data_IF_927678701981
#
_entry.id   IF_927678701981
#
_cell.length_a   1.000
_cell.length_b   1.000
_cell.length_c   1.000
_cell.angle_alpha   90.00
_cell.angle_beta   90.00
_cell.angle_gamma   90.00
#
_symmetry.space_group_name_H-M   'P 1'
#
loop_
_entity.id
_entity.type
_entity.pdbx_description
1 polymer ?
#
# COMPACT_ATOMS: atom_id res chain seq x y z
N UNK A 1 -9.56 26.02 -5.41
CA UNK A 1 -10.79 26.61 -5.85
C UNK A 1 -10.88 27.98 -6.53
N UNK A 2 -9.84 28.78 -6.03
CA UNK A 2 -9.43 29.92 -6.91
C UNK A 2 -8.62 29.86 -8.59
N UNK A 3 -8.61 28.91 -8.83
CA UNK A 3 -7.72 28.65 -10.12
C UNK A 3 -8.77 28.37 -11.53
N UNK A 4 -8.61 29.17 -12.55
CA UNK A 4 -9.41 29.17 -13.64
C UNK A 4 -9.23 27.88 -13.99
N UNK A 5 -10.66 27.43 -14.70
CA UNK A 5 -10.74 26.56 -15.13
C UNK A 5 -10.53 26.34 -16.43
N UNK A 6 -10.21 24.98 -17.04
CA UNK A 6 -9.92 24.60 -18.28
C UNK A 6 -10.90 23.71 -18.69
N UNK A 7 -11.68 23.85 -20.24
CA UNK A 7 -12.96 23.07 -20.70
C UNK A 7 -12.41 22.65 -21.61
N UNK A 8 -13.02 22.30 -22.59
CA UNK A 8 -13.36 21.00 -23.84
C UNK A 8 -12.12 22.02 -24.39
N UNK A 9 -11.45 21.48 -25.77
CA UNK A 9 -10.57 22.04 -26.42
C UNK A 9 -9.05 22.60 -26.02
N UNK A 10 -9.03 22.52 -24.12
CA UNK A 10 -8.02 23.24 -23.88
C UNK A 10 -8.17 25.10 -23.37
N UNK A 11 -9.76 25.29 -24.05
CA UNK A 11 -10.02 26.52 -23.46
C UNK A 11 -10.53 27.51 -21.90
N UNK A 12 -10.10 28.13 -22.16
CA UNK A 12 -10.93 29.14 -20.36
C UNK A 12 -12.12 28.90 -20.37
N UNK A 13 -13.12 28.36 -19.27
CA UNK A 13 -14.48 28.41 -19.17
C UNK A 13 -14.70 29.82 -18.80
N UNK A 14 -13.94 30.78 -18.41
CA UNK A 14 -14.42 32.10 -18.27
C UNK A 14 -15.04 32.00 -15.92
N UNK A 15 -14.90 30.62 -15.65
CA UNK A 15 -14.79 30.39 -14.29
C UNK A 15 -13.65 29.73 -13.34
N UNK A 16 -13.36 29.69 -12.59
CA UNK A 16 -12.58 28.82 -11.87
C UNK A 16 -13.03 27.72 -11.42
N UNK A 17 -12.09 26.72 -10.65
CA UNK A 17 -12.78 25.01 -10.19
C UNK A 17 -13.72 24.80 -9.18
N UNK A 18 -13.82 25.82 -8.80
CA UNK A 18 -14.17 26.46 -7.08
C UNK A 18 -15.81 26.46 -7.38
N UNK A 19 -15.99 27.27 -8.74
CA UNK A 19 -17.48 27.53 -8.96
C UNK A 19 -18.44 26.21 -9.89
N UNK A 20 -17.56 25.06 -9.59
CA UNK A 20 -17.88 23.56 -10.25
C UNK A 20 -17.51 22.89 -8.83
N UNK A 21 -17.93 23.39 -7.60
CA UNK A 21 -17.71 22.10 -6.12
C UNK A 21 -19.02 21.37 -6.54
N UNK A 22 -20.53 22.20 -6.59
CA UNK A 22 -21.73 21.65 -6.94
C UNK A 22 -21.52 20.03 -8.17
N UNK A 23 -21.34 20.57 -9.26
CA UNK A 23 -21.40 19.31 -10.30
C UNK A 23 -20.17 18.23 -9.85
N UNK A 24 -18.87 18.86 -9.10
CA UNK A 24 -17.93 17.71 -8.77
C UNK A 24 -18.63 16.81 -7.71
N UNK A 25 -19.26 17.14 -7.00
CA UNK A 25 -19.94 16.49 -6.32
C UNK A 25 -20.85 15.40 -6.83
N UNK A 26 -22.20 16.14 -7.26
CA UNK A 26 -22.50 15.31 -8.48
C UNK A 26 -22.14 14.08 -8.97
N UNK A 27 -21.13 14.56 -9.62
CA UNK A 27 -19.89 13.80 -10.87
C UNK A 27 -19.63 12.72 -9.61
N UNK A 28 -18.74 12.73 -8.69
CA UNK A 28 -18.69 11.98 -7.49
C UNK A 28 -19.71 10.56 -7.24
N UNK A 29 -20.32 11.61 -6.44
CA UNK A 29 -22.10 10.50 -6.27
C UNK A 29 -22.38 9.61 -7.53
N UNK A 30 -22.56 9.43 -8.75
CA UNK A 30 -22.65 9.23 -9.49
C UNK A 30 -21.66 8.28 -9.88
N UNK A 31 -20.15 8.49 -9.40
CA UNK A 31 -19.09 7.66 -9.79
C UNK A 31 -19.24 6.55 -8.83
N UNK A 32 -19.68 6.93 -7.49
CA UNK A 32 -19.66 6.32 -5.87
C UNK A 32 -20.67 4.96 -6.48
N UNK A 33 -22.46 5.63 -7.30
CA UNK A 33 -23.46 4.89 -7.51
C UNK A 33 -22.97 3.52 -8.09
N UNK A 34 -22.00 3.50 -9.34
CA UNK A 34 -21.80 2.92 -10.16
C UNK A 34 -20.55 2.35 -9.07
N UNK A 35 -19.43 2.36 -8.36
CA UNK A 35 -18.55 1.51 -7.60
C UNK A 35 -19.84 1.06 -6.91
N UNK A 36 -20.73 0.78 -6.36
CA UNK A 36 -21.56 0.29 -5.53
C UNK A 36 -22.48 -0.73 -5.75
N UNK A 37 -23.16 -0.69 -7.27
CA UNK A 37 -23.77 -1.84 -8.53
C UNK A 37 -22.83 -3.14 -8.50
N UNK A 38 -21.19 -2.23 -8.66
CA UNK A 38 -20.71 -3.30 -9.51
C UNK A 38 -20.62 -3.26 -10.96
N UNK A 39 -20.12 -4.21 -11.70
CA UNK A 39 -20.35 -4.78 -12.92
C UNK A 39 -21.51 -5.18 -13.32
N UNK A 40 -21.78 -5.25 -14.55
CA UNK A 40 -22.99 -5.75 -14.87
C UNK A 40 -24.23 -7.02 -14.30
N UNK A 41 -22.97 -7.32 -13.64
CA UNK A 41 -23.46 -8.82 -12.97
C UNK A 41 -23.57 -8.52 -10.97
N UNK A 42 -22.59 -7.19 -10.72
CA UNK A 42 -23.22 -6.89 -9.45
C UNK A 42 -21.61 -7.19 -8.76
N UNK A 43 -20.30 -7.64 -9.73
CA UNK A 43 -19.09 -8.07 -8.97
C UNK A 43 -18.36 -7.28 -9.10
N UNK A 44 -17.81 -6.76 -7.89
CA UNK A 44 -16.78 -5.82 -7.21
C UNK A 44 -15.66 -5.46 -8.34
N UNK A 45 -15.49 -4.24 -8.61
CA UNK A 45 -14.28 -3.72 -9.42
C UNK A 45 -13.44 -3.85 -8.62
N UNK A 46 -12.48 -4.38 -10.14
CA UNK A 46 -10.51 -4.74 -9.70
C UNK A 46 -10.39 -3.25 -9.62
N UNK A 47 -10.45 -2.45 -10.40
CA UNK A 47 -10.39 -1.02 -11.06
C UNK A 47 -11.75 -0.63 -12.00
N UNK A 48 -11.36 1.01 -12.23
CA UNK A 48 -10.40 2.08 -11.51
C UNK A 48 -10.87 1.72 -9.90
N UNK A 49 -9.96 1.92 -9.46
CA UNK A 49 -10.13 1.96 -7.59
C UNK A 49 -10.80 3.07 -7.44
N UNK A 50 -11.16 3.55 -6.55
CA UNK A 50 -12.34 4.39 -5.68
C UNK A 50 -10.99 5.09 -4.60
N UNK A 51 -10.40 5.47 -5.17
CA UNK A 51 -9.45 6.35 -4.15
C UNK A 51 -10.16 7.61 -3.59
N UNK A 52 -10.93 7.63 -2.85
CA UNK A 52 -11.27 8.82 -2.04
C UNK A 52 -10.64 9.40 -1.05
N UNK A 53 -10.28 10.51 -1.55
CA UNK A 53 -9.78 11.57 -0.62
C UNK A 53 -10.48 12.19 0.35
N UNK A 54 -10.17 12.52 1.48
CA UNK A 54 -10.66 12.62 2.75
C UNK A 54 -9.65 14.26 3.65
N UNK A 55 -10.57 15.05 4.10
CA UNK A 55 -9.48 16.11 4.75
C UNK A 55 -10.77 16.16 5.79
N UNK A 56 -10.42 17.35 6.62
CA UNK A 56 -11.12 17.97 7.68
C UNK A 56 -12.24 18.31 6.85
N UNK A 57 -12.90 18.86 5.90
CA UNK A 57 -13.71 19.35 5.29
C UNK A 57 -15.13 18.16 5.15
N UNK A 58 -14.44 17.13 5.32
CA UNK A 58 -15.31 15.64 4.73
C UNK A 58 -16.06 15.25 6.31
N UNK A 59 -15.57 16.06 7.46
CA UNK A 59 -16.05 15.55 8.63
C UNK A 59 -16.81 17.02 8.93
N UNK A 60 -16.91 18.29 8.73
CA UNK A 60 -17.32 19.44 8.88
C UNK A 60 -18.30 19.93 8.17
N UNK A 61 -18.51 19.98 6.66
CA UNK A 61 -19.04 20.20 5.34
C UNK A 61 -20.11 19.29 5.13
N UNK A 62 -21.20 19.49 5.48
CA UNK A 62 -22.60 18.90 5.31
C UNK A 62 -22.74 18.14 4.50
N UNK A 63 -22.66 18.50 2.88
CA UNK A 63 -22.09 17.81 1.71
C UNK A 63 -21.22 16.78 1.45
N UNK A 64 -20.09 17.07 1.88
CA UNK A 64 -18.62 16.31 1.88
C UNK A 64 -19.53 15.44 2.86
N UNK A 65 -19.63 15.78 4.02
CA UNK A 65 -19.79 14.38 5.04
C UNK A 65 -20.70 13.56 4.62
N UNK A 66 -22.48 13.92 4.20
CA UNK A 66 -22.91 13.23 3.07
C UNK A 66 -22.35 12.18 2.20
N UNK A 67 -21.39 12.61 1.44
CA UNK A 67 -21.05 12.11 0.57
C UNK A 67 -20.05 10.86 1.33
N UNK A 68 -19.22 11.50 2.24
CA UNK A 68 -18.02 10.45 2.63
C UNK A 68 -18.85 9.61 3.73
N UNK A 69 -20.28 9.60 4.64
CA UNK A 69 -21.11 8.58 4.70
C UNK A 69 -21.87 7.35 3.63
N UNK A 70 -22.38 8.36 2.77
CA UNK A 70 -22.46 7.41 1.31
C UNK A 70 -20.85 6.33 0.83
N UNK A 71 -20.25 6.53 0.99
CA UNK A 71 -18.76 5.81 1.03
C UNK A 71 -18.46 4.81 2.14
N UNK A 72 -19.10 5.05 3.00
CA UNK A 72 -18.99 4.48 3.84
C UNK A 72 -20.00 2.97 3.89
N UNK A 73 -21.50 3.47 3.32
CA UNK A 73 -22.21 2.79 2.96
C UNK A 73 -21.79 1.69 2.27
N UNK A 74 -20.73 1.97 1.03
CA UNK A 74 -20.70 1.29 -0.28
C UNK A 74 -19.21 0.58 0.63
N UNK A 75 -18.89 0.73 1.19
CA UNK A 75 -17.39 0.43 2.46
C UNK A 75 -18.18 -1.16 2.81
N UNK A 76 -19.54 -0.84 3.56
CA UNK A 76 -19.39 -1.72 4.49
C UNK A 76 -20.60 -2.92 3.14
N UNK A 77 -21.40 -2.53 2.22
CA UNK A 77 -21.50 -3.35 1.20
C UNK A 77 -20.39 -4.25 0.69
N UNK A 78 -19.74 -3.41 -0.43
CA UNK A 78 -18.90 -4.22 -1.23
C UNK A 78 -17.26 -3.77 -0.88
N UNK A 79 -16.93 -3.04 0.27
CA UNK A 79 -15.49 -2.58 0.19
C UNK A 79 -15.01 -1.46 -0.89
N UNK A 80 -15.33 -1.19 -2.03
CA UNK A 80 -15.25 -0.41 -3.10
C UNK A 80 -13.94 1.05 -2.45
N UNK A 81 -14.71 1.38 -1.97
CA UNK A 81 -13.33 2.50 -1.23
C UNK A 81 -12.85 2.42 -0.47
N UNK A 82 -11.19 3.45 -1.13
CA UNK A 82 -10.33 3.46 -0.63
C UNK A 82 -9.65 5.08 0.19
N UNK A 83 -9.89 4.61 1.39
CA UNK A 83 -10.19 6.01 2.29
C UNK A 83 -8.59 6.46 2.42
N UNK A 84 -8.22 7.37 2.08
CA UNK A 84 -6.94 8.51 1.63
C UNK A 84 -7.34 9.24 2.77
N UNK A 85 -6.34 9.71 4.03
CA UNK A 85 -6.24 10.67 4.61
C UNK A 85 -5.48 11.66 4.32
N UNK A 86 -5.55 12.73 4.21
CA UNK A 86 -5.34 14.50 3.23
C UNK A 86 -4.71 15.04 4.30
N UNK A 87 -4.05 15.19 5.31
CA UNK A 87 -3.63 15.97 6.75
C UNK A 87 -3.27 17.38 6.20
N UNK A 88 -2.10 17.76 5.28
CA UNK A 88 -1.77 19.17 5.46
C UNK A 88 -0.98 19.14 3.95
N UNK A 89 -0.98 18.12 3.05
CA UNK A 89 -0.62 18.38 1.78
C UNK A 89 -1.66 17.90 0.59
N UNK A 90 -1.53 18.63 -0.77
CA UNK A 90 -1.77 18.65 -1.60
C UNK A 90 -0.89 17.06 -2.36
N UNK A 91 -2.08 16.21 -2.30
CA UNK A 91 -0.99 15.23 -2.81
C UNK A 91 -2.32 14.24 -3.60
N UNK A 92 -1.21 14.17 -4.77
CA UNK A 92 -1.47 12.83 -5.50
C UNK A 92 -1.80 11.49 -5.48
N UNK A 93 -2.44 10.78 -5.41
CA UNK A 93 -2.64 8.87 -5.50
C UNK A 93 -2.23 8.62 -7.02
N UNK A 94 -1.14 7.86 -6.91
CA UNK A 94 -0.77 7.40 -8.42
C UNK A 94 -0.55 5.66 -8.58
N UNK A 95 -2.07 5.21 -8.80
CA UNK A 95 -1.66 3.75 -9.33
C UNK A 95 -2.28 3.27 -7.07
N UNK A 96 -0.96 1.84 -6.94
CA UNK A 96 -1.44 1.19 -6.00
C UNK A 96 -1.52 1.84 -4.90
N UNK A 97 -0.66 2.38 -4.30
CA UNK A 97 -0.09 2.91 -3.22
C UNK A 97 0.68 4.42 -3.23
N UNK A 98 1.43 4.87 -4.66
CA UNK A 98 1.95 5.93 -4.73
C UNK A 98 1.51 7.29 -4.64
N UNK A 99 1.85 7.57 -3.02
CA UNK A 99 1.12 9.38 -2.96
C UNK A 99 2.46 9.63 -3.23
N UNK A 100 2.01 11.20 -3.80
CA UNK A 100 3.24 12.37 -3.77
C UNK A 100 2.52 13.28 -3.29
N UNK A 101 3.23 14.47 -2.17
CA UNK A 101 3.00 15.66 -2.08
C UNK A 101 3.26 16.11 -3.38
N UNK A 102 2.72 17.93 -3.28
CA UNK A 102 2.57 18.66 -4.71
C UNK A 102 2.86 19.83 -3.65
N UNK A 103 4.42 20.16 -3.64
CA UNK A 103 5.15 21.36 -3.51
C UNK A 103 5.36 22.53 -4.50
N UNK A 104 5.25 21.95 -5.63
CA UNK A 104 5.38 23.13 -6.20
C UNK A 104 4.37 23.91 -6.65
N UNK A 105 4.23 25.20 -6.54
CA UNK A 105 2.95 26.24 -6.79
C UNK A 105 2.89 26.26 -8.39
N UNK A 106 3.77 26.39 -9.19
CA UNK A 106 3.24 26.42 -10.25
C UNK A 106 2.43 25.04 -10.92
N UNK A 107 2.78 24.18 -10.40
CA UNK A 107 1.47 22.58 -10.92
C UNK A 107 0.41 22.71 -10.16
N UNK A 108 0.29 23.78 -9.07
CA UNK A 108 -0.87 24.18 -8.04
C UNK A 108 -1.65 24.85 -9.09
N UNK A 109 -1.16 26.29 -9.46
CA UNK A 109 -1.78 26.89 -10.25
C UNK A 109 -2.05 26.54 -11.90
N UNK A 110 -1.16 25.50 -12.31
CA UNK A 110 -1.54 25.08 -13.87
C UNK A 110 -2.00 23.18 -13.26
N UNK A 111 -3.00 23.04 -12.90
CA UNK A 111 -3.41 21.90 -12.65
C UNK A 111 -2.98 20.92 -13.70
N UNK A 112 -3.48 21.42 -15.16
CA UNK A 112 -2.69 20.78 -16.26
C UNK A 112 -1.66 20.48 -16.53
N UNK A 113 -0.94 21.03 -15.58
CA UNK A 113 0.71 20.84 -15.70
C UNK A 113 1.62 19.31 -14.64
N UNK A 114 0.07 19.14 -14.07
CA UNK A 114 0.24 18.06 -13.17
C UNK A 114 0.77 17.07 -13.88
N UNK A 115 2.21 16.27 -14.17
CA UNK A 115 2.55 15.11 -14.35
C UNK A 115 3.46 14.37 -13.15
N UNK A 116 3.47 13.09 -13.10
CA UNK A 116 3.99 12.65 -12.16
C UNK A 116 4.61 11.03 -12.67
N UNK A 117 5.80 10.35 -12.06
CA UNK A 117 5.78 9.38 -12.39
C UNK A 117 6.59 8.55 -11.71
N UNK A 118 6.79 7.11 -11.09
CA UNK A 118 7.08 6.36 -10.18
C UNK A 118 7.80 5.89 -11.10
N UNK A 119 9.30 5.73 -11.55
CA UNK A 119 10.50 5.19 -12.84
C UNK A 119 10.63 4.19 -12.14
N UNK A 120 10.94 3.51 -11.11
CA UNK A 120 11.48 2.13 -10.47
C UNK A 120 11.14 2.11 -8.94
N UNK A 121 10.51 0.62 -9.02
CA UNK A 121 10.69 0.60 -7.15
C UNK A 121 11.81 -0.73 -7.49
N UNK A 122 12.96 -0.74 -6.05
CA UNK A 122 13.70 -1.98 -5.80
C UNK A 122 13.59 -2.16 -3.98
N UNK A 123 12.87 -3.21 -4.22
CA UNK A 123 12.82 -3.54 -2.55
C UNK A 123 13.87 -4.48 -1.87
N UNK A 124 14.26 -3.62 -0.55
CA UNK A 124 15.25 -4.10 0.24
C UNK A 124 14.52 -5.19 0.72
N UNK A 125 15.53 -6.44 0.69
CA UNK A 125 14.96 -7.51 1.48
C UNK A 125 15.39 -7.42 3.05
N UNK A 126 14.62 -6.88 4.36
CA UNK A 126 15.12 -6.69 5.49
C UNK A 126 15.27 -8.40 6.45
N UNK A 127 14.34 -8.96 6.06
CA UNK A 127 15.06 -10.55 6.77
C UNK A 127 16.37 -11.19 6.44
N UNK A 128 16.96 -10.82 5.26
CA UNK A 128 18.40 -11.03 4.35
C UNK A 128 19.19 -10.28 4.99
N UNK A 129 19.08 -8.85 5.48
CA UNK A 129 19.86 -8.11 6.04
C UNK A 129 20.21 -8.61 7.27
N UNK A 130 19.46 -9.25 7.89
CA UNK A 130 19.44 -9.36 9.22
C UNK A 130 20.00 -10.75 9.54
N UNK A 131 19.55 -11.80 8.61
CA UNK A 131 20.89 -13.05 8.50
C UNK A 131 21.91 -12.86 8.26
N UNK A 132 22.59 -11.99 7.40
CA UNK A 132 23.39 -11.54 7.01
C UNK A 132 24.37 -11.19 8.05
N UNK A 133 23.87 -10.27 9.33
CA UNK A 133 24.28 -9.62 10.10
C UNK A 133 24.31 -10.45 11.59
N UNK A 134 23.64 -11.87 11.18
CA UNK A 134 23.49 -12.16 12.54
C UNK A 134 23.04 -13.89 11.98
N UNK A 135 24.36 -14.89 11.57
CA UNK A 135 24.13 -15.84 11.05
C UNK A 135 24.42 -16.51 12.17
N UNK A 136 23.35 -18.27 12.43
CA UNK A 136 23.12 -19.15 13.06
C UNK A 136 22.54 -18.33 14.55
N UNK A 137 21.35 -17.20 14.48
CA UNK A 137 21.18 -17.10 15.45
C UNK A 137 20.21 -18.00 16.24
N UNK A 138 20.55 -18.65 17.44
CA UNK A 138 19.49 -19.28 18.21
C UNK A 138 17.76 -18.45 18.59
N UNK A 139 17.12 -18.88 17.49
CA UNK A 139 15.59 -17.98 18.16
C UNK A 139 15.03 -18.66 19.59
N UNK A 140 15.41 -19.82 19.77
CA UNK A 140 15.00 -20.47 21.10
C UNK A 140 15.75 -19.84 21.96
N UNK A 141 16.84 -18.93 22.06
CA UNK A 141 18.15 -18.85 23.08
C UNK A 141 18.13 -17.22 22.61
N UNK A 142 17.07 -15.87 21.70
CA UNK A 142 17.73 -14.94 21.45
C UNK A 142 18.14 -14.10 22.22
N UNK A 143 19.53 -14.06 22.14
CA UNK A 143 20.04 -13.34 23.40
C UNK A 143 20.68 -12.34 22.75
N UNK A 144 20.88 -12.08 21.58
CA UNK A 144 21.36 -10.32 21.00
C UNK A 144 20.30 -9.21 22.24
N UNK A 145 21.40 -8.73 22.65
CA UNK A 145 20.63 -7.50 23.42
C UNK A 145 21.16 -6.41 22.48
N UNK A 146 19.64 -5.91 21.76
CA UNK A 146 19.43 -4.74 20.76
C UNK A 146 19.86 -3.58 21.12
N UNK A 147 19.83 -3.62 22.99
CA UNK A 147 20.27 -2.28 23.83
C UNK A 147 22.16 -2.34 23.10
N UNK A 148 22.34 -3.21 22.76
CA UNK A 148 24.01 -3.33 22.35
C UNK A 148 24.06 -2.30 21.04
N UNK A 149 24.76 -1.34 21.41
CA UNK A 149 24.86 -0.50 19.95
C UNK A 149 25.34 -1.24 18.71
N UNK A 150 26.75 -1.63 19.02
CA UNK A 150 27.28 -2.93 18.09
C UNK A 150 26.84 -3.65 17.27
N UNK A 151 25.55 -4.27 17.70
CA UNK A 151 24.86 -5.24 17.28
C UNK A 151 24.03 -4.64 15.87
N UNK A 152 23.27 -3.44 16.86
CA UNK A 152 22.33 -2.66 16.02
C UNK A 152 23.30 -2.04 14.94
N UNK A 153 24.50 -1.11 15.08
CA UNK A 153 25.64 -0.61 14.00
C UNK A 153 25.77 -1.36 13.19
N UNK A 154 25.83 -2.94 13.23
CA UNK A 154 26.19 -3.81 12.61
C UNK A 154 24.99 -3.99 11.01
N UNK A 155 23.59 -4.50 11.95
CA UNK A 155 22.83 -4.78 11.17
C UNK A 155 22.31 -2.94 10.09
N UNK A 156 22.44 -2.41 10.61
CA UNK A 156 22.05 -0.95 9.84
C UNK A 156 23.19 -1.11 8.67
N UNK A 157 24.44 -1.36 8.90
CA UNK A 157 25.68 -1.09 8.18
C UNK A 157 24.99 -2.62 6.53
N UNK A 158 24.13 -3.45 7.35
CA UNK A 158 23.83 -4.80 5.90
C UNK A 158 22.55 -3.85 5.18
N UNK A 159 21.96 -2.99 6.07
CA UNK A 159 20.55 -2.31 5.35
C UNK A 159 21.07 -1.38 4.45
N UNK A 160 22.16 -0.62 5.06
CA UNK A 160 22.72 0.17 4.46
C UNK A 160 23.46 -0.12 2.80
N UNK A 161 24.33 -0.81 2.85
CA UNK A 161 24.77 -1.34 1.60
C UNK A 161 23.66 -2.15 0.87
N UNK A 162 22.53 -2.63 1.54
CA UNK A 162 21.66 -2.70 0.38
C UNK A 162 20.84 -1.71 0.04
N UNK A 163 21.24 -0.71 0.65
CA UNK A 163 20.29 0.77 0.01
C UNK A 163 21.16 1.61 -0.82
N UNK A 164 22.55 1.50 -0.94
CA UNK A 164 23.35 1.87 -1.66
C UNK A 164 23.21 1.21 -2.82
N UNK A 165 23.29 0.06 -2.78
CA UNK A 165 23.04 -1.12 -4.35
C UNK A 165 21.98 -0.47 -4.89
N UNK A 166 20.70 -0.64 -4.35
CA UNK A 166 19.22 -0.07 -4.84
C UNK A 166 19.62 1.55 -5.59
N UNK A 167 20.44 2.26 -5.24
CA UNK A 167 20.75 3.69 -5.30
C UNK A 167 21.82 3.25 -6.77
N UNK A 168 22.51 2.97 -7.04
CA UNK A 168 23.41 2.04 -8.26
C UNK A 168 22.37 1.34 -8.88
N UNK A 169 21.14 0.32 -8.66
CA UNK A 169 20.66 0.24 -10.06
C UNK A 169 19.26 1.39 -10.74
N UNK A 170 19.30 2.28 -9.38
CA UNK A 170 17.81 3.52 -10.46
C UNK A 170 19.27 4.32 -10.92
N UNK A 171 20.31 4.54 -10.57
CA UNK A 171 21.39 5.36 -11.31
C UNK A 171 21.41 4.32 -13.10
N UNK A 172 21.63 3.19 -13.06
CA UNK A 172 21.75 2.69 -14.00
C UNK A 172 20.49 2.82 -14.77
N UNK A 173 19.31 2.62 -14.22
CA UNK A 173 18.08 2.52 -14.82
C UNK A 173 17.64 4.01 -15.41
N UNK A 174 18.02 4.91 -14.79
CA UNK A 174 17.70 6.64 -15.09
C UNK A 174 18.57 6.69 -16.67
N UNK A 175 19.95 6.08 -16.87
CA UNK A 175 21.00 6.73 -17.37
C UNK A 175 20.03 5.52 -19.07
N UNK A 176 19.50 3.91 -18.80
CA UNK A 176 19.08 3.16 -19.69
C UNK A 176 17.58 3.94 -20.23
N UNK A 177 17.16 4.24 -19.46
CA UNK A 177 15.55 5.17 -19.77
C UNK A 177 15.70 6.51 -20.71
N UNK A 178 17.06 7.22 -20.43
CA UNK A 178 17.31 8.14 -21.01
C UNK A 178 17.76 7.72 -22.99
N UNK A 179 18.81 7.40 -23.09
CA UNK A 179 18.61 6.40 -23.69
C UNK A 179 17.39 6.07 -24.93
N UNK A 180 16.70 5.73 -24.66
CA UNK A 180 15.41 5.01 -24.86
C UNK A 180 14.43 6.59 -24.90
N UNK A 181 14.43 7.43 -23.72
CA UNK A 181 13.71 8.34 -24.33
C UNK A 181 14.50 9.48 -25.59
N UNK A 182 15.04 9.73 -25.77
CA UNK A 182 16.27 10.72 -26.73
C UNK A 182 16.59 9.87 -28.35
N UNK A 183 16.30 8.99 -28.11
CA UNK A 183 16.28 8.17 -29.54
C UNK A 183 14.86 7.93 -30.36
N UNK A 184 14.71 8.92 -31.06
CA UNK A 184 13.55 8.68 -32.15
C UNK A 184 13.11 7.29 -32.29
N UNK A 185 13.70 6.52 -32.76
CA UNK A 185 13.25 5.14 -32.80
C UNK A 185 13.02 4.57 -31.63
N UNK A 186 13.67 4.89 -30.88
CA UNK A 186 13.27 4.30 -29.06
C UNK A 186 11.88 4.31 -28.72
N UNK A 187 11.40 2.55 -27.77
CA UNK A 187 10.27 2.88 -27.40
C UNK A 187 9.79 3.50 -26.60
N UNK A 188 10.60 4.83 -26.01
CA UNK A 188 10.06 5.58 -24.89
C UNK A 188 10.12 6.94 -25.56
N UNK A 189 10.72 7.16 -26.53
CA UNK A 189 10.48 8.54 -26.93
C UNK A 189 9.38 9.30 -27.18
N UNK A 190 8.44 9.40 -27.54
CA UNK A 190 7.07 9.48 -27.23
C UNK A 190 6.86 10.42 -25.62
N UNK A 191 7.38 9.30 -24.98
CA UNK A 191 7.08 10.11 -23.30
C UNK A 191 8.37 10.76 -23.08
N UNK A 192 9.50 10.72 -23.73
CA UNK A 192 10.86 12.13 -23.57
C UNK A 192 10.56 13.21 -24.76
N UNK A 193 9.68 13.32 -25.30
CA UNK A 193 9.47 14.77 -26.23
C UNK A 193 9.03 15.84 -25.11
N UNK A 194 9.43 17.04 -25.44
CA UNK A 194 9.01 18.23 -25.23
C UNK A 194 7.16 18.32 -25.56
N UNK A 195 6.42 18.53 -24.81
CA UNK A 195 5.02 18.91 -24.86
C UNK A 195 4.77 20.11 -24.97
N UNK A 196 3.43 20.18 -25.54
CA UNK A 196 3.18 21.74 -25.36
C UNK A 196 3.74 23.25 -24.67
N UNK A 197 3.68 22.51 -23.43
CA UNK A 197 3.91 23.10 -22.07
C UNK A 197 5.42 23.85 -21.93
N UNK A 198 6.80 23.28 -23.10
CA UNK A 198 7.85 23.10 -22.65
C UNK A 198 8.48 22.23 -21.91
N UNK A 199 7.89 20.96 -21.49
CA UNK A 199 8.78 20.50 -20.64
C UNK A 199 8.23 18.88 -20.94
N UNK A 200 9.31 17.81 -21.00
CA UNK A 200 9.03 16.54 -21.02
C UNK A 200 7.63 16.02 -20.64
N UNK A 201 7.49 15.13 -21.28
CA UNK A 201 5.69 14.49 -20.25
C UNK A 201 6.25 13.43 -19.75
N UNK A 202 7.30 12.41 -19.48
CA UNK A 202 8.08 12.54 -18.35
C UNK A 202 9.37 12.63 -18.61
N UNK A 203 9.85 13.23 -17.08
CA UNK A 203 11.08 13.79 -16.61
C UNK A 203 11.94 12.73 -15.59
N UNK A 204 12.73 12.42 -15.98
CA UNK A 204 13.48 11.44 -15.08
C UNK A 204 14.19 12.29 -13.96
N UNK A 205 14.33 13.43 -14.02
CA UNK A 205 15.06 14.39 -13.14
C UNK A 205 14.25 14.55 -11.72
N UNK A 206 12.85 15.20 -12.33
CA UNK A 206 11.72 15.31 -11.38
C UNK A 206 11.04 13.84 -10.73
N UNK A 207 11.18 12.66 -11.39
CA UNK A 207 10.34 11.41 -11.41
C UNK A 207 10.96 10.66 -9.76
N UNK A 208 9.96 10.06 -9.14
CA UNK A 208 10.10 9.78 -7.63
C UNK A 208 10.83 8.14 -8.00
N UNK A 209 12.45 7.55 -7.26
CA UNK A 209 12.68 6.35 -7.72
C UNK A 209 12.12 5.57 -5.84
N UNK A 210 11.56 4.41 -6.13
CA UNK A 210 10.78 3.94 -5.34
C UNK A 210 11.89 3.23 -4.65
N UNK A 211 12.22 3.07 -3.07
CA UNK A 211 12.59 1.86 -2.59
C UNK A 211 11.53 1.46 -1.72
N UNK A 212 11.53 0.36 -2.32
CA UNK A 212 10.40 -0.39 -1.55
C UNK A 212 11.39 -1.47 -0.14
N UNK A 213 10.58 -1.44 0.85
CA UNK A 213 10.79 -2.64 2.35
C UNK A 213 10.47 -4.15 2.26
N UNK A 214 10.41 -4.98 2.96
CA UNK A 214 10.10 -6.21 2.88
C UNK A 214 10.34 -6.79 3.85
N UNK A 215 9.60 -7.70 4.73
CA UNK A 215 9.65 -8.16 6.07
C UNK A 215 10.15 -7.74 7.12
N UNK A 216 9.56 -6.93 7.38
CA UNK A 216 9.92 -6.15 8.97
C UNK A 216 9.58 -7.50 10.03
N UNK A 217 8.55 -8.17 10.16
CA UNK A 217 8.38 -8.44 11.01
C UNK A 217 9.35 -9.78 11.32
N UNK A 218 10.00 -10.38 10.04
CA UNK A 218 10.59 -11.34 9.86
C UNK A 218 12.24 -11.22 10.43
N UNK A 219 12.60 -9.81 10.29
CA UNK A 219 13.34 -9.31 10.38
C UNK A 219 13.81 -8.87 11.90
N UNK A 220 12.98 -8.41 12.46
CA UNK A 220 12.57 -8.19 13.92
C UNK A 220 12.78 -9.47 14.53
N UNK A 221 12.12 -10.53 14.39
CA UNK A 221 12.12 -11.92 15.07
C UNK A 221 13.29 -12.16 14.96
N UNK A 222 14.00 -12.70 13.74
CA UNK A 222 15.23 -12.89 13.77
C UNK A 222 16.35 -12.61 14.50
N UNK A 223 16.18 -11.07 15.05
CA UNK A 223 16.99 -10.48 15.34
C UNK A 223 16.49 -10.72 17.09
N UNK A 224 15.21 -10.53 17.43
CA UNK A 224 15.21 -10.53 19.29
C UNK A 224 14.49 -12.00 19.43
N UNK A 225 13.90 -12.54 18.26
CA UNK A 225 13.27 -14.01 18.43
C UNK A 225 12.13 -13.26 18.70
N UNK A 226 11.51 -12.79 19.13
CA UNK A 226 9.56 -11.87 18.70
C UNK A 226 9.37 -11.64 17.60
N UNK A 227 8.20 -11.13 17.35
CA UNK A 227 7.48 -10.94 16.38
C UNK A 227 7.27 -9.38 16.70
N UNK A 228 7.11 -8.62 15.76
CA UNK A 228 6.45 -7.24 15.89
C UNK A 228 5.68 -6.30 16.74
N UNK A 229 4.79 -7.40 16.82
CA UNK A 229 3.57 -7.49 17.99
C UNK A 229 3.62 -7.86 19.20
N UNK A 230 4.89 -8.83 19.62
CA UNK A 230 4.70 -9.38 20.59
C UNK A 230 5.06 -8.70 22.15
N UNK A 231 6.02 -7.47 21.86
CA UNK A 231 6.65 -6.20 22.34
C UNK A 231 6.66 -4.94 21.90
N UNK A 232 7.04 -3.94 23.30
CA UNK A 232 6.44 -2.41 22.69
C UNK A 232 8.34 -2.21 22.20
N UNK A 233 9.13 -2.50 22.78
CA UNK A 233 10.40 -2.77 22.70
C UNK A 233 10.81 -3.00 21.06
N UNK A 234 10.34 -4.93 21.05
CA UNK A 234 10.01 -4.93 19.64
C UNK A 234 9.50 -3.91 18.47
N UNK A 235 8.52 -3.58 19.01
CA UNK A 235 7.73 -2.49 18.10
C UNK A 235 8.57 -1.50 17.96
N UNK A 236 9.18 -0.57 19.05
CA UNK A 236 10.39 0.16 19.05
C UNK A 236 11.31 0.45 18.26
N UNK A 237 12.01 -1.10 17.96
CA UNK A 237 13.23 -1.82 16.84
C UNK A 237 12.81 -1.27 15.86
N UNK A 238 11.31 -1.97 15.28
CA UNK A 238 10.73 -1.66 13.70
C UNK A 238 10.48 -0.24 13.48
N UNK A 239 10.57 0.79 14.61
CA UNK A 239 10.18 1.86 14.05
C UNK A 239 11.32 2.65 13.93
N UNK A 240 12.01 2.00 14.81
CA UNK A 240 13.84 2.33 14.09
C UNK A 240 14.51 2.51 12.84
N UNK A 241 14.12 0.72 12.49
CA UNK A 241 14.71 0.43 10.95
C UNK A 241 14.14 1.06 10.36
N UNK A 242 13.10 1.43 10.27
CA UNK A 242 12.26 2.19 9.29
C UNK A 242 12.46 3.59 9.20
N UNK A 243 12.55 4.25 10.48
CA UNK A 243 13.34 5.47 10.52
C UNK A 243 14.72 5.88 9.80
N UNK A 244 15.56 4.57 10.05
CA UNK A 244 16.98 4.67 9.87
C UNK A 244 16.95 4.78 7.99
N UNK A 245 15.89 3.98 7.33
CA UNK A 245 16.14 3.56 6.08
C UNK A 245 15.48 4.78 5.36
N UNK A 246 14.25 5.23 5.97
CA UNK A 246 13.57 6.84 5.87
C UNK A 246 14.87 7.89 5.72
N UNK A 247 15.38 8.40 6.46
CA UNK A 247 16.77 9.03 6.33
C UNK A 247 17.62 8.57 5.84
N UNK A 248 18.04 7.50 5.49
CA UNK A 248 19.07 7.25 4.33
C UNK A 248 18.67 7.70 3.04
N UNK A 249 17.45 7.48 2.56
CA UNK A 249 16.73 7.80 1.47
C UNK A 249 16.66 9.51 1.10
N UNK A 250 16.65 9.87 2.32
CA UNK A 250 16.87 11.35 2.24
C UNK A 250 18.33 11.73 1.86
N UNK A 251 18.84 11.66 3.19
CA UNK A 251 20.68 11.37 2.21
C UNK A 251 20.96 11.11 0.96
N UNK A 252 20.74 9.94 0.78
CA UNK A 252 20.92 9.67 -1.00
C UNK A 252 20.38 10.30 -1.96
N UNK A 253 19.19 10.76 -1.49
CA UNK A 253 18.63 11.98 -2.96
C UNK A 253 19.36 13.06 -3.18
N UNK A 254 19.73 14.01 -1.72
CA UNK A 254 21.02 14.57 -2.13
C UNK A 254 22.11 14.55 -2.23
N UNK A 255 22.19 13.16 -1.95
CA UNK A 255 23.66 12.95 -2.41
C UNK A 255 24.09 12.42 -3.97
N UNK A 256 23.28 11.79 -4.13
CA UNK A 256 22.71 11.19 -5.47
C UNK A 256 22.26 12.25 -6.89
N UNK A 257 21.67 13.54 -6.61
CA UNK A 257 20.81 13.88 -6.85
C UNK A 257 19.60 13.37 -7.35
N UNK A 258 18.81 12.44 -6.77
CA UNK A 258 17.94 11.67 -7.25
C UNK A 258 16.61 11.73 -6.08
N UNK A 259 15.00 12.00 -6.43
CA UNK A 259 14.38 11.96 -5.64
C UNK A 259 13.89 10.35 -5.45
N UNK A 260 14.28 9.70 -4.37
CA UNK A 260 14.03 8.65 -3.44
C UNK A 260 13.51 8.60 -2.42
N UNK A 261 12.42 7.45 -2.92
CA UNK A 261 11.23 7.81 -1.67
C UNK A 261 11.13 6.77 -0.94
N UNK A 262 10.59 6.13 0.02
CA UNK A 262 10.74 4.67 0.64
C UNK A 262 8.97 4.33 0.22
N UNK A 263 9.10 3.11 0.23
CA UNK A 263 7.72 2.54 0.00
C UNK A 263 7.35 1.47 0.52
N UNK A 264 6.28 1.18 0.87
CA UNK A 264 5.56 0.22 1.37
C UNK A 264 5.46 -1.22 -0.03
N UNK A 265 5.90 -2.09 -0.18
CA UNK A 265 6.20 -2.58 -1.50
C UNK A 265 4.57 -3.15 -1.77
N UNK A 266 3.99 -3.20 -2.74
CA UNK A 266 2.79 -4.02 -3.21
C UNK A 266 3.03 -5.88 -2.77
N UNK A 267 4.60 -5.97 -3.04
CA UNK A 267 4.75 -7.51 -3.00
C UNK A 267 3.92 -8.82 -3.38
N UNK A 268 3.31 -8.78 -4.46
CA UNK A 268 2.63 -9.88 -4.66
C UNK A 268 3.47 -10.98 -4.92
N UNK A 269 4.27 -10.87 -5.88
CA UNK A 269 5.51 -11.89 -5.78
C UNK A 269 6.68 -11.77 -5.48
N UNK A 270 6.77 -10.64 -4.55
CA UNK A 270 8.29 -10.55 -4.29
C UNK A 270 8.15 -10.98 -2.88
N UNK A 271 7.39 -10.97 -2.23
CA UNK A 271 6.74 -11.91 -0.75
C UNK A 271 7.65 -13.51 -1.21
N UNK A 272 6.71 -14.19 -1.78
CA UNK A 272 7.10 -15.58 -1.84
C UNK A 272 8.65 -15.91 -2.26
N UNK A 273 8.82 -14.94 -3.47
CA UNK A 273 10.39 -15.19 -4.37
C UNK A 273 11.53 -15.19 -3.24
N UNK A 274 11.29 -14.15 -3.01
CA UNK A 274 12.76 -13.51 -1.79
C UNK A 274 12.27 -14.90 -0.81
N UNK A 275 11.41 -14.99 0.38
CA UNK A 275 11.35 -15.96 1.23
C UNK A 275 11.61 -17.15 0.34
N UNK A 276 11.82 -17.67 -0.94
CA UNK A 276 11.76 -19.01 -1.32
C UNK A 276 13.14 -19.60 -1.54
N UNK A 277 13.93 -18.13 -2.13
CA UNK A 277 15.06 -17.94 -2.24
C UNK A 277 16.32 -18.20 -0.73
N UNK A 278 15.79 -17.65 -0.26
CA UNK A 278 16.23 -17.29 1.25
C UNK A 278 16.34 -18.42 2.20
N UNK A 279 15.42 -19.19 1.97
CA UNK A 279 15.11 -20.88 2.68
C UNK A 279 16.00 -21.83 2.02
N UNK A 280 16.80 -21.51 0.43
CA UNK A 280 17.44 -22.13 0.10
C UNK A 280 19.18 -21.84 0.80
N UNK A 281 19.47 -20.37 0.67
CA UNK A 281 20.87 -19.72 0.68
C UNK A 281 21.32 -19.79 2.09
N UNK A 282 19.45 -19.10 3.21
CA UNK A 282 20.06 -18.84 4.65
C UNK A 282 19.27 -19.71 5.50
N UNK A 283 19.76 -21.38 6.26
CA UNK A 283 18.95 -22.07 7.18
C UNK A 283 18.48 -21.49 8.03
N UNK A 284 18.44 -20.33 8.63
CA UNK A 284 18.17 -19.05 9.62
C UNK A 284 16.79 -19.10 8.84
N UNK A 285 16.00 -18.90 7.99
CA UNK A 285 15.39 -18.14 7.22
C UNK A 285 13.56 -19.65 7.50
N UNK A 286 13.93 -20.49 7.97
CA UNK A 286 12.92 -21.63 8.11
C UNK A 286 12.38 -21.11 9.44
N UNK A 287 12.85 -20.45 10.28
CA UNK A 287 12.82 -20.10 12.16
C UNK A 287 11.46 -18.88 11.74
N UNK A 288 11.87 -17.95 10.67
CA UNK A 288 11.16 -16.56 11.31
C UNK A 288 9.85 -16.86 9.63
N UNK A 289 10.16 -17.47 8.72
CA UNK A 289 9.21 -17.50 6.94
C UNK A 289 7.57 -17.82 7.71
N UNK A 290 7.06 -17.49 7.45
CA UNK A 290 5.45 -17.57 7.52
C UNK A 290 4.93 -18.17 6.32
N UNK A 291 3.66 -18.64 6.31
CA UNK A 291 2.90 -19.86 5.57
C UNK A 291 4.00 -21.60 5.59
N UNK A 292 3.38 -22.10 4.99
CA UNK A 292 4.07 -23.48 4.90
C UNK A 292 5.89 -23.18 4.18
N UNK A 293 6.64 -23.77 5.77
CA UNK A 293 8.51 -23.45 5.69
C UNK A 293 8.75 -24.48 4.51
N UNK A 294 7.88 -25.27 4.55
CA UNK A 294 8.40 -26.72 3.64
C UNK A 294 8.01 -26.67 1.99
N UNK A 295 7.13 -25.54 1.98
CA UNK A 295 6.30 -25.56 0.51
C UNK A 295 6.17 -24.26 0.26
N UNK A 296 5.57 -24.40 -1.24
CA UNK A 296 5.72 -23.02 -2.23
C UNK A 296 4.88 -22.48 -0.89
N UNK A 297 4.03 -22.41 -0.08
CA UNK A 297 2.92 -21.06 0.23
C UNK A 297 4.02 -20.23 1.30
N UNK A 298 5.61 -20.73 1.34
CA UNK A 298 5.93 -19.71 2.37
C UNK A 298 6.25 -18.09 1.76
N UNK A 299 6.44 -17.21 2.59
CA UNK A 299 6.26 -16.06 2.18
C UNK A 299 6.67 -14.57 3.45
N UNK A 300 7.46 -13.87 2.79
CA UNK A 300 7.82 -12.58 4.15
C UNK A 300 6.28 -11.89 4.12
N UNK A 301 6.00 -11.18 5.42
CA UNK A 301 5.11 -10.41 5.84
C UNK A 301 5.63 -9.30 5.04
N UNK A 302 4.09 -8.50 4.54
CA UNK A 302 4.24 -7.44 3.75
C UNK A 302 5.15 -6.17 4.79
N UNK A 303 6.23 -5.41 3.93
CA UNK A 303 6.82 -3.99 4.23
C UNK A 303 6.56 -4.34 5.94
N UNK A 304 5.86 -3.31 6.36
CA UNK A 304 5.70 -2.87 7.85
C UNK A 304 4.34 -3.70 8.63
N UNK A 305 3.60 -4.48 7.80
CA UNK A 305 2.56 -5.10 8.44
C UNK A 305 2.95 -5.92 9.68
N UNK A 306 2.30 -6.30 10.69
CA UNK A 306 2.35 -7.48 11.22
C UNK A 306 1.78 -8.43 10.48
N UNK A 307 2.15 -9.78 10.93
CA UNK A 307 2.07 -11.07 10.36
C UNK A 307 0.91 -11.21 10.22
N UNK A 308 -0.03 -11.91 9.36
CA UNK A 308 -1.79 -12.17 8.86
C UNK A 308 -1.98 -13.08 10.09
N UNK A 309 -1.39 -13.92 10.59
CA UNK A 309 -1.97 -14.77 11.76
C UNK A 309 -1.52 -14.28 13.04
N UNK A 310 -0.93 -12.85 13.09
CA UNK A 310 -1.04 -12.25 14.54
C UNK A 310 -2.46 -12.12 15.52
N UNK A 311 -2.24 -12.48 16.67
CA UNK A 311 -3.34 -12.38 17.77
C UNK A 311 -3.88 -10.96 18.02
N UNK A 312 -3.73 -10.22 17.59
CA UNK A 312 -3.94 -8.95 17.50
C UNK A 312 -5.58 -7.97 16.83
N UNK A 313 -6.06 -7.49 17.60
CA UNK A 313 -7.09 -6.91 16.66
C UNK A 313 -6.76 -6.04 15.72
N UNK A 314 -7.79 -5.85 14.89
CA UNK A 314 -8.19 -4.76 13.75
C UNK A 314 -7.88 -3.15 14.04
N UNK A 315 -7.98 -2.76 15.41
CA UNK A 315 -8.21 -1.60 15.39
C UNK A 315 -6.67 -1.17 16.00
N UNK A 316 -6.16 -2.27 17.00
CA UNK A 316 -4.49 -2.32 17.47
C UNK A 316 -3.63 -2.52 16.35
N UNK A 317 -3.78 -2.89 14.61
CA UNK A 317 -3.30 -2.87 13.88
C UNK A 317 -3.25 -1.92 13.14
N UNK A 318 -4.44 -1.02 12.70
CA UNK A 318 -4.49 0.10 12.52
C UNK A 318 -3.70 0.93 13.15
N UNK A 319 -3.73 1.26 14.70
CA UNK A 319 -2.89 2.40 15.49
C UNK A 319 -1.75 2.07 15.82
N UNK A 320 -1.06 1.00 15.57
CA UNK A 320 0.10 0.62 15.44
C UNK A 320 0.81 0.49 14.22
N UNK A 321 -0.25 0.32 13.09
CA UNK A 321 0.88 -0.14 11.75
C UNK A 321 0.85 1.94 11.50
N UNK A 322 -0.26 2.76 11.72
CA UNK A 322 -0.46 3.92 11.02
C UNK A 322 0.85 4.83 11.68
N UNK A 323 1.91 4.24 13.02
CA UNK A 323 2.84 5.26 13.01
C UNK A 323 4.54 4.61 12.39
N UNK A 324 4.08 3.82 11.42
CA UNK A 324 5.01 4.07 10.76
C UNK A 324 4.76 4.76 9.11
N UNK A 325 3.38 5.03 8.77
CA UNK A 325 3.31 5.82 7.79
C UNK A 325 3.86 7.26 7.59
N UNK A 326 4.20 8.01 8.58
CA UNK A 326 5.21 9.07 8.44
C UNK A 326 6.21 9.08 8.02
N UNK A 327 7.18 7.79 8.02
CA UNK A 327 8.43 6.99 7.81
C UNK A 327 8.21 7.35 6.23
N UNK A 328 7.06 6.23 5.71
CA UNK A 328 6.96 6.62 4.40
C UNK A 328 6.37 6.90 3.52
N UNK A 329 7.18 8.12 3.00
CA UNK A 329 6.22 8.97 1.98
C UNK A 329 5.46 8.42 0.79
N UNK A 330 5.92 8.06 0.27
CA UNK A 330 5.88 7.33 -1.55
C UNK A 330 4.77 5.85 -1.31
N UNK A 331 4.32 5.80 -0.46
CA UNK A 331 2.82 4.90 0.03
C UNK A 331 2.86 3.57 0.68
N UNK A 332 2.00 4.00 1.75
CA UNK A 332 1.62 2.97 2.79
C UNK A 332 -0.31 2.89 2.79
N UNK A 333 -0.66 1.67 2.94
CA UNK A 333 -2.02 0.96 3.44
C UNK A 333 -2.12 0.37 4.29
N UNK A 334 -3.10 0.59 5.06
CA UNK A 334 -3.83 -0.70 6.39
C UNK A 334 -5.28 -1.44 5.67
N UNK A 335 -4.91 -2.97 5.37
CA UNK A 335 -6.17 -3.75 5.10
C UNK A 335 -6.43 -3.98 6.15
N UNK A 336 -7.94 -3.50 6.25
CA UNK A 336 -8.95 -3.61 7.26
C UNK A 336 -9.93 -5.03 6.60
N UNK A 337 -8.94 -5.91 6.56
CA UNK A 337 -9.38 -7.82 6.46
C UNK A 337 -10.83 -7.88 7.54
N UNK A 338 -12.25 -8.07 6.71
CA UNK A 338 -13.21 -8.34 7.82
C UNK A 338 -13.92 -10.01 7.28
N UNK A 339 -12.93 -10.75 6.35
CA UNK A 339 -14.12 -11.66 5.51
C UNK A 339 -15.53 -11.58 5.32
N UNK A 340 -15.99 -12.28 6.18
CA UNK A 340 -17.63 -12.76 5.73
C UNK A 340 -18.29 -11.16 6.12
N UNK A 341 -17.99 -10.75 7.15
CA UNK A 341 -18.27 -9.63 8.16
C UNK A 341 -18.83 -8.55 7.50
N UNK A 342 -20.06 -7.91 7.58
CA UNK A 342 -20.54 -6.43 7.22
C UNK A 342 -20.73 -5.83 8.32
N UNK A 343 -19.54 -4.64 9.11
CA UNK A 343 -19.59 -4.12 9.83
C UNK A 343 -21.37 -2.77 9.48
N UNK A 344 -21.58 -2.31 9.79
CA UNK A 344 -22.51 -1.09 9.79
C UNK A 344 -22.00 -0.01 9.09
N UNK A 345 -22.61 0.79 8.05
CA UNK A 345 -22.14 2.00 7.66
C UNK A 345 -21.61 3.15 8.32
N UNK A 346 -22.12 3.09 10.12
CA UNK A 346 -22.24 4.06 10.48
C UNK A 346 -20.90 3.51 11.28
N UNK A 347 -20.46 2.29 12.58
CA UNK A 347 -19.44 1.38 12.57
C UNK A 347 -18.09 1.79 11.65
N UNK A 348 -18.08 2.30 9.99
CA UNK A 348 -16.93 2.19 9.32
C UNK A 348 -16.90 3.62 9.72
N UNK A 349 -17.70 4.78 9.15
CA UNK A 349 -17.55 6.05 9.67
C UNK A 349 -16.98 6.60 10.78
N UNK A 350 -17.40 5.92 12.12
CA UNK A 350 -16.97 6.15 13.10
C UNK A 350 -15.10 5.66 13.19
N UNK A 351 -14.97 4.32 12.81
CA UNK A 351 -13.42 4.21 12.25
C UNK A 351 -12.82 5.11 11.58
N UNK A 352 -13.45 5.25 10.59
CA UNK A 352 -12.48 6.53 9.61
C UNK A 352 -12.42 7.50 10.55
N UNK A 353 -13.26 8.22 10.83
CA UNK A 353 -13.09 9.36 11.40
C UNK A 353 -12.45 9.32 12.95
N UNK A 354 -12.10 8.06 13.58
CA UNK A 354 -11.15 8.03 14.73
C UNK A 354 -10.15 8.03 14.27
N UNK A 355 -10.16 7.51 12.85
CA UNK A 355 -8.53 7.08 12.26
C UNK A 355 -8.11 8.74 12.00
N UNK A 356 -9.23 9.51 11.30
CA UNK A 356 -8.44 10.62 10.94
C UNK A 356 -7.98 11.27 11.86
N UNK A 357 -8.57 11.60 13.29
CA UNK A 357 -8.45 12.12 14.57
C UNK A 357 -7.34 11.79 15.34
N UNK A 358 -7.28 10.28 15.25
CA UNK A 358 -6.17 9.82 16.55
C UNK A 358 -4.91 9.04 15.89
N UNK A 359 -4.71 9.30 14.72
CA UNK A 359 -3.60 8.33 13.69
C UNK A 359 -2.92 9.24 12.47
N UNK A 360 -1.96 8.62 12.47
CA UNK A 360 -1.47 9.34 11.32
C UNK A 360 -1.53 8.18 9.86
N UNK A 361 -2.60 7.22 9.89
CA UNK A 361 -2.83 6.59 8.95
C UNK A 361 -3.17 7.43 7.29
N UNK A 362 -2.20 6.76 6.35
CA UNK A 362 -2.25 7.34 5.04
C UNK A 362 -3.46 7.04 4.05
N UNK A 363 -3.40 5.57 4.22
CA UNK A 363 -4.94 4.85 3.34
C UNK A 363 -4.94 3.77 4.34
N UNK A 364 -6.54 3.58 4.33
CA UNK A 364 -7.30 2.59 4.88
C UNK A 364 -8.40 1.82 4.22
N UNK A 365 -8.37 0.68 4.10
CA UNK A 365 -9.43 -0.03 2.69
C UNK A 365 -10.19 -1.17 4.29
N UNK A 366 -11.86 -1.11 4.02
CA UNK A 366 -12.23 -2.40 4.10
C UNK A 366 -12.37 -3.24 3.45
N UNK A 367 -11.64 -4.37 3.72
CA UNK A 367 -11.76 -5.58 3.06
C UNK A 367 -12.41 -7.08 3.36
N UNK A 368 -13.49 -7.20 2.41
CA UNK A 368 -14.18 -7.92 2.61
C UNK A 368 -13.91 -8.84 1.52
N UNK A 369 -14.42 -10.68 1.80
CA UNK A 369 -14.33 -11.29 0.85
C UNK A 369 -15.75 -11.98 0.28
N UNK A 370 -15.44 -12.36 -1.17
CA UNK A 370 -16.72 -12.54 -1.92
C UNK A 370 -16.33 -13.64 -2.47
N UNK A 371 -17.54 -14.84 -2.57
CA UNK A 371 -18.02 -16.02 -3.52
C UNK A 371 -18.31 -15.48 -4.49
N UNK A 372 -17.86 -15.85 -6.22
CA UNK A 372 -18.72 -15.63 -7.45
C UNK A 372 -19.25 -17.02 -8.07
N UNK A 373 -20.50 -16.97 -8.37
CA UNK A 373 -21.00 -18.19 -8.95
C UNK A 373 -20.98 -18.38 -10.77
N UNK A 374 -19.95 -18.92 -11.48
CA UNK A 374 -19.99 -19.60 -12.37
C UNK A 374 -21.26 -19.12 -13.41
N UNK A 375 -22.51 -20.26 -12.40
CA UNK A 375 -23.88 -20.97 -13.28
C UNK A 375 -24.89 -19.73 -13.52
N UNK A 376 -25.30 -19.20 -12.16
CA UNK A 376 -25.98 -17.88 -12.07
C UNK A 376 -25.54 -16.41 -11.40
N UNK A 377 -24.13 -16.56 -11.78
CA UNK A 377 -23.53 -14.96 -11.69
C UNK A 377 -24.23 -14.59 -10.06
N UNK A 378 -24.63 -15.09 -9.19
CA UNK A 378 -24.95 -14.80 -7.78
C UNK A 378 -23.65 -14.47 -7.33
N UNK A 379 -23.21 -13.13 -6.42
CA UNK A 379 -22.02 -13.03 -5.41
C UNK A 379 -22.48 -12.92 -4.13
N UNK A 380 -21.91 -13.81 -3.41
CA UNK A 380 -22.02 -13.84 -1.84
C UNK A 380 -21.28 -13.03 -1.21
N UNK A 381 -21.44 -12.82 -0.04
CA UNK A 381 -20.14 -12.51 1.14
C UNK A 381 -19.73 -13.87 1.63
N UNK A 382 -18.67 -13.67 2.04
CA UNK A 382 -17.56 -14.83 2.37
C UNK A 382 -17.36 -15.04 1.39
N UNK A 383 -15.96 -16.37 2.10
CA UNK A 383 -15.54 -17.33 0.76
C UNK A 383 -16.61 -19.04 1.34
N UNK A 384 -17.42 -19.44 0.29
CA UNK A 384 -17.95 -20.30 0.41
C UNK A 384 -17.92 -21.37 -0.63
N UNK A 385 -17.73 -22.46 -0.58
CA UNK A 385 -17.43 -24.14 -1.35
C UNK A 385 -18.87 -23.98 -2.53
N UNK A 386 -20.05 -23.45 -2.26
CA UNK A 386 -21.32 -23.59 -3.01
C UNK A 386 -21.89 -21.93 -2.74
N UNK A 387 -22.34 -22.17 -3.92
CA UNK A 387 -23.08 -21.20 -4.18
C UNK A 387 -24.78 -20.77 -3.50
N UNK A 388 -24.81 -19.61 -2.93
CA UNK A 388 -25.58 -19.63 -2.39
C UNK A 388 -27.39 -18.94 -3.06
N UNK A 389 -27.31 -19.13 -4.27
CA UNK A 389 -28.34 -18.69 -5.64
C UNK A 389 -28.95 -20.54 -5.98
N UNK A 390 -27.88 -20.98 -6.50
CA UNK A 390 -28.36 -22.34 -7.57
C UNK A 390 -27.78 -23.41 -6.45
N UNK A 391 -26.97 -23.51 -5.88
CA UNK A 391 -26.38 -24.71 -4.69
C UNK A 391 -25.28 -25.62 -5.75
N UNK A 392 -25.08 -24.71 -6.62
CA UNK A 392 -23.49 -25.10 -7.67
C UNK A 392 -22.45 -24.92 -6.56
N UNK A 393 -21.26 -26.16 -6.77
CA UNK A 393 -19.99 -26.03 -6.04
C UNK A 393 -18.87 -25.23 -7.88
N UNK A 394 -19.42 -25.12 -8.55
CA UNK A 394 -18.82 -24.05 -9.75
C UNK A 394 -18.62 -22.14 -9.24
N UNK A 395 -17.74 -22.50 -8.37
CA UNK A 395 -17.70 -20.79 -7.52
C UNK A 395 -16.34 -20.57 -7.66
N UNK A 396 -16.01 -19.04 -7.33
CA UNK A 396 -14.28 -18.75 -7.72
C UNK A 396 -14.27 -18.03 -5.89
N UNK A 397 -13.92 -17.29 -5.40
CA UNK A 397 -13.60 -16.58 -4.22
C UNK A 397 -13.18 -15.31 -5.00
N UNK A 398 -13.32 -14.19 -4.25
CA UNK A 398 -12.25 -13.03 -4.64
C UNK A 398 -12.48 -11.92 -3.33
N UNK A 399 -11.19 -11.34 -3.08
CA UNK A 399 -10.72 -10.50 -2.28
C UNK A 399 -9.39 -9.84 -2.57
N UNK A 400 -9.30 -8.82 -1.73
CA UNK A 400 -7.73 -8.36 -1.71
C UNK A 400 -6.25 -9.01 -1.74
N UNK A 401 -5.61 -8.94 -2.61
CA UNK A 401 -4.34 -9.38 -2.52
C UNK A 401 -2.98 -8.44 -2.06
N UNK A 402 -3.20 -7.54 -2.90
CA UNK A 402 -1.83 -6.10 -2.00
C UNK A 402 -2.77 -5.22 -1.87
N UNK A 403 -3.79 -4.97 -2.63
CA UNK A 403 -4.43 -3.51 -2.71
C UNK A 403 -5.30 -3.72 -3.55
N UNK A 404 -5.65 -4.61 -4.51
CA UNK A 404 -6.65 -4.69 -5.13
C UNK A 404 -7.80 -5.86 -5.41
N UNK A 405 -8.61 -6.23 -5.54
CA UNK A 405 -9.71 -7.23 -5.76
C UNK A 405 -9.21 -8.14 -7.11
N UNK A 406 -8.69 -9.45 -6.66
CA UNK A 406 -8.29 -10.43 -7.52
C UNK A 406 -9.61 -12.22 -7.29
N UNK A 407 -8.88 -12.18 -8.32
CA UNK A 407 -9.67 -13.86 -8.18
C UNK A 407 -8.77 -14.77 -7.64
N UNK A 408 -9.31 -15.24 -6.26
CA UNK A 408 -8.08 -16.62 -5.75
C UNK A 408 -7.84 -17.41 -6.52
N UNK A 409 -8.10 -17.85 -7.01
CA UNK A 409 -7.97 -19.42 -8.37
C UNK A 409 -6.31 -18.81 -9.18
N UNK A 410 -6.55 -17.51 -9.22
CA UNK A 410 -4.95 -16.43 -9.91
C UNK A 410 -3.86 -16.52 -8.95
N UNK A 411 -4.41 -16.66 -7.78
CA UNK A 411 -3.34 -16.36 -7.22
C UNK A 411 -1.57 -17.40 -7.34
N UNK A 412 -0.84 -16.69 -6.41
CA UNK A 412 0.70 -17.81 -6.46
C UNK A 412 0.39 -18.11 -5.29
N UNK A 413 1.03 -19.58 -4.85
CA UNK A 413 0.83 -20.26 -4.09
C UNK A 413 1.27 -19.52 -2.46
N UNK A 414 2.23 -18.60 -2.26
CA UNK A 414 2.33 -17.85 -1.23
C UNK A 414 1.59 -16.73 -0.84
N UNK A 415 0.60 -16.01 -1.69
CA UNK A 415 -0.81 -15.74 -1.17
C UNK A 415 -2.02 -16.62 -0.69
N UNK A 416 -1.93 -17.93 -1.33
CA UNK A 416 -3.10 -18.95 -0.38
C UNK A 416 -2.68 -18.82 1.15
N UNK A 417 -1.29 -19.02 0.53
CA UNK A 417 -0.16 -19.24 2.52
C UNK A 417 -0.96 -18.25 3.33
N UNK A 418 -0.67 -17.11 2.50
CA UNK A 418 -1.13 -15.50 3.37
C UNK A 418 -2.44 -15.28 3.78
N UNK A 419 -3.26 -15.79 2.52
CA UNK A 419 -4.74 -15.79 2.89
C UNK A 419 -5.18 -16.67 3.93
N UNK A 420 -4.96 -18.12 4.16
CA UNK A 420 -5.11 -19.08 5.35
C UNK A 420 -4.57 -18.61 6.96
N UNK A 421 -3.29 -17.59 6.80
CA UNK A 421 -2.79 -16.85 8.10
C UNK A 421 -3.73 -16.13 8.20
N UNK A 422 -4.16 -15.08 7.61
CA UNK A 422 -5.44 -14.14 7.56
C UNK A 422 -6.72 -14.99 7.96
N UNK A 423 -7.04 -16.05 7.83
CA UNK A 423 -8.21 -16.58 8.57
C UNK A 423 -7.60 -17.21 9.90
N UNK A 424 -6.66 -17.41 10.02
CA UNK A 424 -6.30 -17.77 11.57
C UNK A 424 -6.03 -16.45 12.38
N UNK A 425 -5.40 -15.03 12.02
CA UNK A 425 -5.27 -14.06 12.86
C UNK A 425 -6.91 -13.55 13.83
N UNK A 426 -6.47 -12.39 14.51
CA UNK A 426 -7.61 -11.94 15.12
C UNK A 426 -7.97 -10.10 14.01
N UNK A 427 -8.57 -10.64 13.75
CA UNK A 427 -9.56 -9.84 12.75
C UNK A 427 -10.92 -8.88 13.46
N UNK A 428 -11.12 -9.12 14.31
CA UNK A 428 -12.46 -8.76 15.36
C UNK A 428 -12.23 -7.12 15.84
N UNK A 429 -13.18 -6.97 15.47
CA UNK A 429 -13.73 -5.49 15.55
C UNK A 429 -13.98 -5.65 17.31
N UNK A 430 -13.09 -4.86 18.12
CA UNK A 430 -13.33 -5.00 19.78
C UNK A 430 -14.62 -3.61 20.22
N UNK A 431 -15.47 -4.33 19.73
CA UNK A 431 -16.84 -3.26 20.56
C UNK A 431 -16.26 -3.32 21.91
N UNK A 432 -15.95 -1.86 22.24
CA UNK A 432 -16.21 -1.66 23.50
C UNK A 432 -17.15 -1.78 24.27
N UNK A 433 -18.07 -2.25 25.34
CA UNK A 433 -18.85 -1.84 25.52
C UNK A 433 -19.02 -0.81 26.54
#
# INVERSE_FOLDING_TARGET
KNIPAIGPGGEYTGKNYGEYEKESQLFLQALMEVWREGDYHGKVFAFPKMDLHIDSKSFEDPEQKRLLKYACEIASENGSPYFIFDRDDISLAACCRLKTEITDQEMIRYPEKLRFAGIQNVTINLPQCAYRAFPNSKISESSLDFNDEDNLKLFFHKIDQALHLAVQAHLQKKKFLKMMMEDPSGPLWQIGKIALDGRPYVNLDEGTYLIGLIGLNEAVQHITGKQLHEGEDVFKLGLKIVSFMSLKCREYSEKFNLKLSLEESPAESAAGRLAKIDLQEFPDSKKVVKGNSNGDESYYTNSIHFAASAPIDLVTRIIKQSKFHPLIKSGAIIHAFVGESRPSPESIYNLVKKVWEHTQCSQLTISPEFTICNVCNEVSRGLQENCNGCGSADVYGVTRIVGYYSKITNWNKNKIGELKDRHSGNYKLVVSE
#
